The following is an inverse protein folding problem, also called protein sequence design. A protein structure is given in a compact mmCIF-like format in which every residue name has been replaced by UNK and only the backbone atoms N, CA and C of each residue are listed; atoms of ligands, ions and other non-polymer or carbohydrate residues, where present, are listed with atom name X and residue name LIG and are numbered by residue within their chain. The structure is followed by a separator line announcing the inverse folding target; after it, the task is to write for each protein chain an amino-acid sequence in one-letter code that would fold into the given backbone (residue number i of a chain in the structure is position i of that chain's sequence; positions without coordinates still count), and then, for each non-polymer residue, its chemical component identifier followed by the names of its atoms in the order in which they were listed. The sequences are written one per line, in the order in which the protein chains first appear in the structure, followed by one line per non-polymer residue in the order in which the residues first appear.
data_IF_144270112318
#
_entry.id   IF_144270112318
#
_cell.length_a   1.000
_cell.length_b   1.000
_cell.length_c   1.000
_cell.angle_alpha   90.00
_cell.angle_beta   90.00
_cell.angle_gamma   90.00
#
_symmetry.space_group_name_H-M   'P 1'
#
loop_
_entity.id
_entity.type
_entity.pdbx_description
1 polymer ?
#
# COMPACT_ATOMS: atom_id res chain seq x y z
N UNK A 1 23.95 -17.03 6.38
CA UNK A 1 23.61 -16.27 6.06
C UNK A 1 23.66 -15.41 4.15
N UNK A 2 25.03 -16.33 3.23
CA UNK A 2 25.09 -15.62 2.49
C UNK A 2 24.60 -16.63 1.39
N UNK A 3 24.04 -17.77 1.56
CA UNK A 3 23.24 -18.55 0.47
C UNK A 3 21.92 -17.94 0.30
N UNK A 4 21.28 -17.14 0.98
CA UNK A 4 20.09 -16.51 0.58
C UNK A 4 20.51 -14.77 -0.09
N UNK A 5 21.18 -14.62 0.22
CA UNK A 5 21.51 -12.90 -0.27
C UNK A 5 21.02 -12.92 -1.99
N UNK A 6 21.57 -13.45 -2.76
CA UNK A 6 20.76 -13.83 -4.01
C UNK A 6 19.28 -13.71 -4.37
N UNK A 7 18.56 -14.19 -3.06
CA UNK A 7 16.82 -14.34 -3.06
C UNK A 7 16.97 -12.69 -2.63
N UNK A 8 17.15 -12.77 -1.45
CA UNK A 8 17.10 -11.12 -0.57
C UNK A 8 17.26 -9.87 -1.93
N UNK A 9 18.51 -10.21 -3.23
CA UNK A 9 18.48 -9.27 -3.69
C UNK A 9 17.48 -9.10 -5.31
N UNK A 10 16.96 -10.25 -5.01
CA UNK A 10 16.26 -10.16 -6.26
C UNK A 10 14.47 -9.38 -5.72
N UNK A 11 14.76 -10.07 -4.36
CA UNK A 11 13.36 -9.35 -3.84
C UNK A 11 13.35 -8.15 -3.75
N UNK A 12 14.24 -7.33 -3.58
CA UNK A 12 14.26 -6.26 -3.31
C UNK A 12 14.12 -5.08 -4.51
N UNK A 13 14.83 -6.07 -5.64
CA UNK A 13 14.95 -5.12 -6.46
C UNK A 13 13.48 -5.37 -7.83
N UNK A 14 12.42 -6.51 -6.90
CA UNK A 14 10.80 -6.00 -7.10
C UNK A 14 10.30 -4.80 -6.23
N UNK A 15 11.32 -3.81 -5.88
CA UNK A 15 10.74 -2.43 -5.26
C UNK A 15 11.44 -1.42 -5.85
N UNK A 16 11.37 -1.55 -7.56
CA UNK A 16 12.20 -0.37 -7.79
C UNK A 16 12.13 0.93 -7.65
N UNK A 17 13.21 2.15 -8.09
CA UNK A 17 13.35 3.24 -7.54
C UNK A 17 13.14 3.68 -6.33
N UNK A 18 13.11 3.20 -5.26
CA UNK A 18 13.67 3.38 -4.04
C UNK A 18 15.16 3.48 -3.22
N UNK A 19 15.86 2.35 -4.15
CA UNK A 19 17.26 2.43 -3.72
C UNK A 19 17.81 0.93 -2.74
N UNK A 20 16.27 0.30 -2.53
CA UNK A 20 16.77 -0.86 -1.30
C UNK A 20 17.87 -1.65 -1.49
N UNK A 21 17.70 -2.13 -2.88
CA UNK A 21 18.41 -2.82 -3.24
C UNK A 21 20.04 -3.09 -3.09
N UNK A 22 20.50 -1.59 -3.28
CA UNK A 22 21.67 -1.34 -2.98
C UNK A 22 22.26 -1.05 -1.97
N UNK A 23 20.99 -1.54 -1.00
CA UNK A 23 21.44 -1.26 0.85
C UNK A 23 20.83 -2.74 1.70
N UNK A 24 21.09 -3.87 1.09
CA UNK A 24 21.49 -5.16 1.95
C UNK A 24 22.22 -5.05 3.16
N UNK A 25 23.12 -4.55 3.09
CA UNK A 25 23.98 -4.48 4.15
C UNK A 25 23.63 -3.49 5.35
N UNK A 26 22.82 -2.71 5.11
CA UNK A 26 22.43 -0.98 5.72
C UNK A 26 22.24 -2.05 7.40
N UNK A 27 22.22 -1.15 8.53
CA UNK A 27 21.57 -1.32 9.58
C UNK A 27 19.97 -0.58 8.92
N UNK A 28 19.00 -1.20 9.78
CA UNK A 28 17.74 -0.88 9.51
C UNK A 28 17.63 0.43 10.00
N UNK A 29 17.72 0.76 10.63
CA UNK A 29 18.08 2.50 11.48
C UNK A 29 18.57 3.29 10.14
N UNK A 30 19.38 3.11 9.42
CA UNK A 30 20.21 3.76 8.52
C UNK A 30 19.31 4.02 6.94
N UNK A 31 18.49 3.23 6.92
CA UNK A 31 17.64 3.00 6.12
C UNK A 31 16.51 4.37 6.04
N UNK A 32 15.99 4.53 4.87
CA UNK A 32 15.29 5.94 4.88
C UNK A 32 13.50 5.50 5.08
N UNK A 33 12.83 6.60 5.61
CA UNK A 33 11.27 6.24 5.94
C UNK A 33 10.65 5.50 4.97
N UNK A 34 11.06 5.30 3.47
CA UNK A 34 10.41 4.80 2.35
C UNK A 34 11.01 3.39 1.92
N UNK A 35 12.86 3.21 2.42
CA UNK A 35 13.08 2.17 2.10
C UNK A 35 12.71 0.91 3.62
N UNK A 36 12.52 1.53 4.35
CA UNK A 36 11.89 0.86 5.53
C UNK A 36 10.76 0.32 5.15
N UNK A 37 9.37 0.98 4.84
CA UNK A 37 8.19 0.71 4.66
C UNK A 37 8.28 -0.32 3.71
N UNK A 38 8.92 -0.38 2.61
CA UNK A 38 9.35 -1.26 1.09
C UNK A 38 9.78 -2.47 1.57
N UNK A 39 10.94 -2.46 2.89
CA UNK A 39 11.42 -3.35 3.72
C UNK A 39 10.22 -4.35 3.95
N UNK A 40 9.67 -3.82 5.15
CA UNK A 40 8.45 -3.96 5.95
C UNK A 40 7.09 -4.92 5.27
N UNK A 41 6.90 -3.89 3.88
CA UNK A 41 5.92 -4.51 2.58
C UNK A 41 6.39 -6.04 2.25
N UNK A 42 7.85 -5.89 1.78
CA UNK A 42 8.74 -7.24 1.40
C UNK A 42 8.59 -8.50 2.52
N UNK A 43 8.87 -8.08 3.68
CA UNK A 43 8.70 -8.76 4.70
C UNK A 43 6.97 -9.58 5.04
N UNK A 44 6.44 -8.92 4.68
CA UNK A 44 4.79 -9.31 4.80
C UNK A 44 4.23 -10.12 3.94
N UNK A 45 5.25 -9.61 2.88
CA UNK A 45 4.81 -10.15 1.23
C UNK A 45 5.44 -11.81 1.01
N UNK A 46 6.29 -11.86 1.50
CA UNK A 46 7.57 -13.46 1.21
C UNK A 46 6.85 -14.02 1.61
N UNK A 47 6.22 -14.69 2.78
CA UNK A 47 5.31 -15.88 2.77
C UNK A 47 4.13 -15.40 2.20
N UNK A 48 3.68 -15.91 1.27
CA UNK A 48 1.90 -15.16 0.96
C UNK A 48 1.08 -15.20 2.03
N UNK A 49 0.58 -14.53 2.60
CA UNK A 49 -0.57 -14.29 3.27
C UNK A 49 -1.95 -14.59 2.98
N UNK A 50 -2.72 -14.87 3.54
CA UNK A 50 -4.29 -15.38 3.51
C UNK A 50 -4.78 -14.10 3.60
N UNK A 51 -4.24 -13.14 4.52
CA UNK A 51 -4.84 -11.89 4.17
C UNK A 51 -3.79 -10.53 4.88
N UNK A 52 -3.68 -9.80 4.06
CA UNK A 52 -2.65 -8.60 4.07
C UNK A 52 -3.14 -7.42 4.71
N UNK A 53 -2.72 -7.05 5.63
CA UNK A 53 -3.74 -5.61 6.68
C UNK A 53 -2.76 -4.19 6.23
N UNK A 54 -3.15 -3.23 5.30
CA UNK A 54 -2.08 -2.34 5.19
C UNK A 54 -2.64 -0.65 5.75
N UNK A 55 -2.35 -0.53 6.81
CA UNK A 55 -2.44 0.09 8.42
C UNK A 55 -1.69 1.79 7.52
N UNK A 56 -2.65 2.82 6.75
CA UNK A 56 -2.17 4.01 6.76
C UNK A 56 -0.31 3.63 6.20
N UNK A 57 0.08 3.11 5.43
CA UNK A 57 1.23 2.62 5.14
C UNK A 57 2.16 3.54 4.75
N UNK A 58 1.66 4.36 3.79
CA UNK A 58 2.66 5.66 3.02
C UNK A 58 2.34 6.52 3.95
N UNK A 59 1.30 6.87 5.12
CA UNK A 59 1.53 8.19 5.63
C UNK A 59 3.10 9.36 6.25
N UNK A 60 3.98 8.92 6.24
CA UNK A 60 4.96 9.09 7.12
C UNK A 60 6.00 9.49 5.68
N UNK A 61 5.71 9.18 4.79
CA UNK A 61 6.50 8.98 3.21
C UNK A 61 5.95 10.89 2.77
N UNK A 62 7.36 11.15 2.42
CA UNK A 62 6.84 12.20 0.78
C UNK A 62 6.14 11.38 -0.27
N UNK A 63 5.23 12.52 -0.45
CA UNK A 63 4.16 12.63 -1.52
C UNK A 63 4.91 11.77 -2.85
N UNK A 64 5.90 11.71 -3.21
CA UNK A 64 6.47 11.10 -4.77
C UNK A 64 7.32 9.33 -4.15
N UNK A 65 7.63 9.41 -3.29
CA UNK A 65 8.03 7.83 -2.24
C UNK A 65 6.68 7.23 -2.02
N UNK A 66 5.77 8.02 -1.66
CA UNK A 66 4.53 7.45 -1.35
C UNK A 66 3.62 6.53 -2.37
N UNK A 67 3.46 7.79 -3.40
CA UNK A 67 2.92 7.19 -5.01
C UNK A 67 3.72 6.19 -5.49
N UNK A 68 5.06 5.91 -5.56
CA UNK A 68 5.79 4.77 -5.80
C UNK A 68 5.45 3.55 -5.18
N UNK A 69 5.80 3.47 -3.71
CA UNK A 69 5.27 2.35 -3.12
C UNK A 69 3.72 1.82 -3.14
N UNK A 70 3.04 2.66 -2.96
CA UNK A 70 2.07 2.40 -3.72
C UNK A 70 1.67 2.01 -5.17
N UNK A 71 2.36 2.13 -5.83
CA UNK A 71 2.02 1.31 -7.47
C UNK A 71 2.57 0.14 -7.45
N UNK A 72 3.87 -0.33 -6.62
CA UNK A 72 4.34 -1.32 -6.27
C UNK A 72 3.82 -2.37 -5.51
N UNK A 73 2.85 -1.90 -4.29
CA UNK A 73 2.37 -2.65 -3.51
C UNK A 73 0.71 -2.86 -4.47
N UNK A 74 0.25 -1.91 -5.23
CA UNK A 74 -0.53 -2.86 -6.26
C UNK A 74 -0.56 -3.59 -7.10
N UNK A 75 0.39 -3.81 -7.95
CA UNK A 75 1.26 -4.52 -8.58
C UNK A 75 1.30 -5.92 -7.65
N UNK A 76 2.15 -5.97 -7.12
CA UNK A 76 2.04 -7.00 -6.33
C UNK A 76 1.04 -8.03 -5.78
N UNK A 77 0.00 -6.86 -5.14
CA UNK A 77 -1.16 -7.76 -4.45
C UNK A 77 -2.13 -8.33 -5.74
N UNK A 78 -1.93 -7.65 -6.91
CA UNK A 78 -2.82 -7.96 -8.16
C UNK A 78 -1.89 -9.33 -9.19
N UNK A 79 -0.65 -9.18 -8.99
CA UNK A 79 0.26 -10.00 -9.90
C UNK A 79 -0.05 -11.88 -9.05
N UNK A 80 0.37 -11.57 -7.46
CA UNK A 80 0.04 -12.45 -6.80
C UNK A 80 -1.24 -12.99 -6.44
N UNK A 81 -2.56 -11.93 -6.33
CA UNK A 81 -3.88 -12.58 -6.02
C UNK A 81 -3.76 -12.48 -4.40
N UNK A 82 -3.05 -11.61 -3.70
CA UNK A 82 -3.06 -11.34 -2.61
C UNK A 82 -4.79 -10.89 -2.17
N UNK A 83 -5.22 -11.29 -0.59
CA UNK A 83 -6.23 -10.72 -0.17
C UNK A 83 -5.65 -9.70 0.33
N UNK A 84 -5.97 -8.27 0.32
CA UNK A 84 -5.58 -7.14 0.69
C UNK A 84 -6.60 -5.88 1.26
N UNK A 85 -6.24 -5.76 2.63
CA UNK A 85 -7.23 -4.65 2.96
C UNK A 85 -6.28 -3.07 3.58
N UNK A 86 -6.45 -2.23 2.98
CA UNK A 86 -5.81 -1.06 3.10
C UNK A 86 -6.68 0.06 3.51
N UNK A 87 -6.02 0.45 4.55
CA UNK A 87 -6.93 1.69 5.00
C UNK A 87 -5.96 2.87 4.91
N UNK A 88 -6.83 3.85 4.45
CA UNK A 88 -6.17 5.40 4.04
C UNK A 88 -7.17 6.17 4.13
N UNK A 89 -6.30 7.76 4.63
CA UNK A 89 -7.15 8.84 4.45
C UNK A 89 -6.86 9.66 3.00
N UNK A 90 -6.18 8.93 2.49
CA UNK A 90 -6.05 9.51 1.17
C UNK A 90 -6.70 8.82 0.05
N UNK A 91 -7.73 10.53 -0.14
CA UNK A 91 -8.85 9.61 -0.88
C UNK A 91 -8.52 9.17 -2.44
N UNK A 92 -7.53 10.23 -2.54
CA UNK A 92 -6.58 9.58 -4.38
C UNK A 92 -6.21 8.31 -4.21
N UNK A 93 -6.12 7.54 -3.28
CA UNK A 93 -5.27 6.02 -3.27
C UNK A 93 -6.89 5.60 -3.10
N UNK A 94 -7.85 5.61 -2.86
CA UNK A 94 -9.00 5.40 -2.20
C UNK A 94 -9.44 5.13 -3.67
N UNK A 95 -9.90 6.08 -4.96
CA UNK A 95 -10.48 6.03 -6.00
C UNK A 95 -9.18 5.13 -6.65
N UNK A 96 -8.15 5.75 -7.05
CA UNK A 96 -7.09 4.25 -7.28
C UNK A 96 -6.86 3.26 -7.26
N UNK A 97 -6.98 2.55 -6.07
CA UNK A 97 -6.33 1.49 -6.16
C UNK A 97 -7.42 0.53 -5.24
N UNK A 98 -7.29 -0.92 -5.73
CA UNK A 98 -8.08 -1.62 -4.77
C UNK A 98 -9.65 -1.71 -5.73
N UNK A 99 -10.61 -2.87 -5.56
CA UNK A 99 -11.68 -3.57 -6.60
C UNK A 99 -13.14 -2.87 -5.56
N UNK A 100 -12.49 -2.60 -4.44
CA UNK A 100 -13.85 -2.64 -3.18
C UNK A 100 -13.54 -1.41 -2.63
N UNK A 101 -14.40 -0.25 -2.17
CA UNK A 101 -13.88 0.57 -0.97
C UNK A 101 -15.24 0.56 -0.55
N UNK A 102 -14.85 0.64 1.09
CA UNK A 102 -15.75 0.96 2.26
C UNK A 102 -15.60 2.19 2.74
N UNK A 103 -16.25 3.10 2.57
CA UNK A 103 -16.79 4.40 3.57
C UNK A 103 -17.17 4.17 4.58
N UNK A 104 -16.03 4.39 5.91
CA UNK A 104 -16.36 4.30 7.21
C UNK A 104 -16.76 5.33 8.19
N UNK A 105 -17.48 5.72 8.81
CA UNK A 105 -18.06 7.00 9.44
C UNK A 105 -18.63 6.51 10.70
N UNK A 106 -17.88 7.32 11.84
CA UNK A 106 -18.50 7.18 13.21
C UNK A 106 -18.84 5.46 13.71
N UNK A 107 -17.93 4.73 13.46
CA UNK A 107 -18.10 3.07 13.25
C UNK A 107 -18.82 2.53 12.20
N UNK A 108 -19.75 3.09 11.70
CA UNK A 108 -20.78 2.74 10.76
C UNK A 108 -20.46 2.77 9.15
N UNK A 109 -20.76 1.56 8.28
CA UNK A 109 -19.95 1.73 6.71
C UNK A 109 -21.42 2.50 6.44
N UNK A 110 -21.10 3.59 5.61
CA UNK A 110 -22.07 4.48 4.91
C UNK A 110 -22.26 4.24 3.49
N UNK A 111 -20.69 3.98 3.18
CA UNK A 111 -20.86 3.53 1.77
C UNK A 111 -20.09 2.05 1.60
N UNK A 112 -20.45 1.15 0.66
CA UNK A 112 -19.68 -0.35 0.50
C UNK A 112 -20.09 0.02 -1.57
N UNK A 113 -18.77 0.24 -2.06
CA UNK A 113 -19.00 0.04 -3.41
C UNK A 113 -18.00 -0.89 -4.28
N UNK A 114 -18.40 -1.64 -5.58
CA UNK A 114 -17.20 -2.62 -5.93
C UNK A 114 -17.20 -2.37 -7.39
N UNK A 115 -16.14 -2.78 -7.54
CA UNK A 115 -15.72 -3.30 -9.68
C UNK A 115 -16.53 -1.82 -10.29
N UNK A 116 -17.04 -1.91 -11.26
CA UNK A 116 -17.60 -0.67 -11.94
C UNK A 116 -17.46 0.24 -11.42
N UNK A 117 -18.81 -0.19 -10.26
CA UNK A 117 -19.13 1.18 -9.90
C UNK A 117 -18.38 1.80 -8.90
N UNK A 118 -17.25 1.31 -8.73
CA UNK A 118 -15.97 2.03 -8.13
C UNK A 118 -14.86 2.50 -8.52
N UNK A 119 -15.30 1.75 -9.87
CA UNK A 119 -13.86 2.58 -11.24
C UNK A 119 -15.16 3.90 -11.25
N UNK A 120 -16.20 4.40 -11.22
CA UNK A 120 -16.92 5.18 -11.88
C UNK A 120 -17.04 6.52 -10.87
N UNK A 121 -16.33 6.26 -9.72
CA UNK A 121 -16.89 6.75 -8.57
C UNK A 121 -15.70 8.38 -8.59
N UNK A 122 -16.29 9.22 -7.98
CA UNK A 122 -15.41 10.51 -8.22
C UNK A 122 -15.09 11.02 -6.71
N UNK A 123 -13.90 11.73 -6.73
CA UNK A 123 -13.80 12.55 -4.93
C UNK A 123 -14.89 13.12 -4.96
N UNK A 124 -15.65 14.15 -5.37
CA UNK A 124 -16.90 15.07 -4.82
C UNK A 124 -17.88 13.71 -4.52
N UNK A 125 -18.31 13.09 -4.90
CA UNK A 125 -18.83 11.94 -4.05
C UNK A 125 -18.39 11.32 -3.34
N UNK A 126 -16.95 11.04 -3.02
CA UNK A 126 -16.78 10.26 -1.99
C UNK A 126 -16.53 11.96 -0.50
N UNK A 127 -16.06 13.08 -0.67
CA UNK A 127 -16.20 13.86 -0.21
C UNK A 127 -17.84 14.13 0.82
N UNK A 128 -18.72 14.25 -0.16
CA UNK A 128 -20.01 14.07 0.42
C UNK A 128 -20.50 12.99 1.68
N UNK A 129 -19.57 12.30 1.89
CA UNK A 129 -20.00 11.23 2.88
C UNK A 129 -19.65 11.64 4.35
N UNK A 130 -18.34 12.86 4.35
CA UNK A 130 -17.72 13.37 5.03
C UNK A 130 -18.40 14.67 5.28
N UNK A 131 -18.83 15.80 4.65
CA UNK A 131 -19.52 16.91 4.76
C UNK A 131 -20.17 16.88 5.44
N UNK A 132 -20.62 16.24 6.64
CA UNK A 132 -21.94 16.40 7.32
C UNK A 132 -20.89 16.56 8.84
N UNK A 133 -20.32 18.11 8.76
CA UNK A 133 -20.33 18.86 10.26
C UNK A 133 -21.48 19.52 10.56
N UNK A 134 -22.06 19.26 11.53
CA UNK A 134 -23.10 20.17 11.90
C UNK A 134 -22.11 20.44 13.40
#
# INVERSE_FOLDING_TARGET
MKKHLSHFQALTETMDGNGLSARLNTATENLSGGQRQALSFLMATEQRPDLLLLDEHTAALDPKTSAQLMTQTNQRVTEEKLTCLMITHHLDDALRYGNRLIVLDQGQIKYDVRDEEKAQLTKEKLLSFFDIIE
#
